data_IF_434460732257
#
_entry.id   IF_434460732257
#
_cell.length_a   1.000
_cell.length_b   1.000
_cell.length_c   1.000
_cell.angle_alpha   90.00
_cell.angle_beta   90.00
_cell.angle_gamma   90.00
#
_symmetry.space_group_name_H-M   'P 1'
#
loop_
_entity.id
_entity.type
_entity.pdbx_description
1 polymer ?
#
# COMPACT_ATOMS: atom_id res chain seq x y z
N UNK A 1 54.28 15.13 -15.40
CA UNK A 1 53.36 13.81 -14.74
C UNK A 1 52.77 14.48 -13.85
N UNK A 2 51.67 14.89 -14.02
CA UNK A 2 50.32 15.02 -13.25
C UNK A 2 49.13 14.33 -14.67
N UNK A 3 48.59 14.05 -13.69
CA UNK A 3 46.85 13.63 -14.53
C UNK A 3 46.36 12.66 -14.78
N UNK A 4 45.85 11.64 -13.67
CA UNK A 4 44.86 10.55 -13.93
C UNK A 4 44.59 10.27 -12.57
N UNK A 5 43.83 11.01 -12.24
CA UNK A 5 42.19 10.55 -10.94
C UNK A 5 41.07 11.34 -11.28
N UNK A 6 40.41 11.03 -12.07
CA UNK A 6 38.94 11.71 -12.29
C UNK A 6 38.20 11.16 -13.05
N UNK A 7 37.44 10.37 -13.01
CA UNK A 7 35.74 10.43 -13.20
C UNK A 7 35.12 8.79 -13.16
N UNK A 8 35.08 8.41 -12.14
CA UNK A 8 34.46 7.38 -11.74
C UNK A 8 33.10 7.54 -10.86
N UNK A 9 32.63 8.41 -10.46
CA UNK A 9 31.70 8.82 -9.54
C UNK A 9 30.10 9.04 -10.33
N UNK A 10 30.01 8.85 -11.88
CA UNK A 10 29.03 9.53 -12.57
C UNK A 10 28.55 8.10 -12.74
N UNK A 11 28.58 6.93 -13.44
CA UNK A 11 27.82 5.86 -14.03
C UNK A 11 27.32 5.05 -12.95
N UNK A 12 27.13 5.48 -11.56
CA UNK A 12 25.83 4.82 -11.29
C UNK A 12 24.81 5.12 -10.34
N UNK A 13 24.62 6.36 -10.85
CA UNK A 13 23.03 7.49 -11.06
C UNK A 13 22.63 7.12 -12.47
N UNK A 14 23.02 7.11 -13.00
CA UNK A 14 21.79 7.30 -14.44
C UNK A 14 21.58 5.81 -14.68
N UNK A 15 22.08 5.03 -14.18
CA UNK A 15 21.63 3.39 -14.49
C UNK A 15 20.40 3.04 -13.41
N UNK A 16 20.20 3.96 -12.47
CA UNK A 16 18.88 3.55 -11.24
C UNK A 16 17.82 4.69 -11.74
N UNK A 17 18.14 5.59 -12.59
CA UNK A 17 17.22 6.56 -13.79
C UNK A 17 16.50 5.58 -14.36
N UNK A 18 17.03 4.85 -15.11
CA UNK A 18 17.06 4.33 -16.95
C UNK A 18 15.79 3.22 -16.64
N UNK A 19 16.41 2.25 -15.31
CA UNK A 19 15.48 1.20 -14.95
C UNK A 19 14.21 1.25 -14.45
N UNK A 20 14.19 2.31 -13.86
CA UNK A 20 12.78 3.12 -13.50
C UNK A 20 11.58 3.62 -14.36
N UNK A 21 12.33 4.09 -15.51
CA UNK A 21 11.61 4.31 -16.33
C UNK A 21 10.98 3.23 -17.71
N UNK A 22 11.58 1.80 -17.21
CA UNK A 22 11.68 0.58 -18.34
C UNK A 22 10.60 -0.39 -18.02
N UNK A 23 10.25 0.02 -16.70
CA UNK A 23 8.83 -0.93 -16.07
C UNK A 23 7.96 0.01 -16.92
N UNK A 24 7.15 -0.19 -17.92
CA UNK A 24 5.98 0.11 -18.80
C UNK A 24 4.98 -0.21 -17.83
N UNK A 25 4.38 1.04 -18.11
CA UNK A 25 2.94 1.31 -17.12
C UNK A 25 1.87 0.42 -17.24
N UNK A 26 1.94 -0.24 -18.59
CA UNK A 26 0.90 -1.79 -18.41
C UNK A 26 1.37 -2.43 -17.77
N UNK A 27 2.44 -2.51 -17.07
CA UNK A 27 3.11 -3.97 -16.47
C UNK A 27 2.78 -3.79 -14.36
N UNK A 28 2.22 -2.44 -14.73
CA UNK A 28 1.81 -2.09 -13.09
C UNK A 28 0.92 -3.01 -12.41
N UNK A 29 1.07 -3.93 -11.32
CA UNK A 29 -0.34 -4.52 -10.51
C UNK A 29 -1.26 -3.43 -9.81
N UNK A 30 -2.22 -3.64 -10.46
CA UNK A 30 -3.45 -3.14 -10.25
C UNK A 30 -4.31 -3.72 -9.79
N UNK A 31 -5.09 -2.74 -8.55
CA UNK A 31 -5.66 -3.10 -7.00
C UNK A 31 -4.79 -3.73 -6.28
N UNK A 32 -4.14 -2.83 -6.00
CA UNK A 32 -3.00 -3.38 -4.98
C UNK A 32 -3.35 -2.44 -3.36
N UNK A 33 -2.98 -3.68 -2.38
CA UNK A 33 -3.51 -2.99 -1.01
C UNK A 33 -2.15 -3.14 -0.56
N UNK A 34 -1.58 -2.22 -0.42
CA UNK A 34 -0.01 -2.00 0.36
C UNK A 34 -0.50 -1.82 2.29
N UNK A 35 -0.06 -2.79 2.86
CA UNK A 35 -0.48 -2.68 4.31
C UNK A 35 0.93 -2.72 4.91
N UNK A 36 0.96 -2.93 6.19
CA UNK A 36 1.82 -2.95 7.50
C UNK A 36 2.01 -4.66 7.12
N UNK A 37 3.02 -5.48 7.35
CA UNK A 37 3.03 -6.75 7.59
C UNK A 37 3.72 -7.03 8.96
N UNK A 38 3.89 -6.48 9.94
CA UNK A 38 3.97 -6.35 11.06
C UNK A 38 2.73 -6.09 11.85
N UNK A 39 2.32 -5.40 11.61
CA UNK A 39 0.71 -4.34 12.50
C UNK A 39 0.14 -5.67 12.57
N UNK A 40 -0.48 -6.05 13.66
CA UNK A 40 -1.89 -7.01 13.68
C UNK A 40 -3.21 -7.04 13.31
N UNK A 41 -3.65 -5.42 13.29
CA UNK A 41 -4.90 -4.80 12.70
C UNK A 41 -4.54 -5.01 11.12
N UNK A 42 -3.57 -4.24 10.48
CA UNK A 42 -3.47 -4.52 8.83
C UNK A 42 -3.45 -5.81 8.52
N UNK A 43 -2.43 -7.45 9.12
CA UNK A 43 -3.07 -8.28 8.76
C UNK A 43 -4.52 -8.85 9.17
N UNK A 44 -5.13 -8.83 9.86
CA UNK A 44 -6.53 -8.62 10.09
C UNK A 44 -7.41 -8.50 9.06
N UNK A 45 -6.62 -7.29 8.66
CA UNK A 45 -7.50 -6.00 7.79
C UNK A 45 -7.53 -6.96 6.25
N UNK A 46 -6.37 -7.92 6.12
CA UNK A 46 -5.82 -8.45 4.79
C UNK A 46 -6.29 -9.82 4.82
N UNK A 47 -6.23 -10.47 5.88
CA UNK A 47 -7.68 -12.00 6.08
C UNK A 47 -8.73 -11.18 5.95
N UNK A 48 -9.77 -10.61 6.24
CA UNK A 48 -10.99 -9.98 6.18
C UNK A 48 -11.55 -9.58 4.79
N UNK A 49 -10.38 -9.28 3.94
CA UNK A 49 -10.11 -8.43 2.54
C UNK A 49 -9.98 -10.19 1.72
N UNK A 50 -9.38 -11.26 1.91
CA UNK A 50 -9.00 -12.20 1.30
C UNK A 50 -10.29 -13.07 1.60
N UNK A 51 -10.93 -13.12 2.59
CA UNK A 51 -11.97 -13.81 2.63
C UNK A 51 -13.80 -13.48 2.00
N UNK A 52 -13.71 -12.25 1.93
CA UNK A 52 -14.49 -11.36 1.09
C UNK A 52 -14.76 -11.14 -0.67
N UNK A 53 -12.91 -10.71 -1.09
CA UNK A 53 -12.78 -11.09 -2.29
C UNK A 53 -13.02 -12.61 -3.32
N UNK A 54 -14.24 -12.46 -3.66
CA UNK A 54 -14.51 -13.76 -4.48
C UNK A 54 -13.70 -13.26 -5.46
N UNK A 55 -13.72 -12.60 -5.91
CA UNK A 55 -13.12 -12.66 -7.52
C UNK A 55 -11.81 -12.72 -7.79
N UNK A 56 -10.87 -12.73 -6.41
CA UNK A 56 -9.37 -12.21 -6.26
C UNK A 56 -9.11 -10.86 -7.15
N UNK A 57 -9.99 -10.31 -7.31
CA UNK A 57 -9.44 -9.14 -7.91
C UNK A 57 -8.28 -7.99 -7.11
N UNK A 58 -7.82 -8.54 -6.07
CA UNK A 58 -7.17 -7.50 -5.05
C UNK A 58 -6.14 -7.94 -4.85
N UNK A 59 -4.89 -7.31 -5.19
CA UNK A 59 -3.54 -8.01 -4.61
C UNK A 59 -3.11 -7.00 -3.42
N UNK A 60 -1.91 -7.54 -2.99
CA UNK A 60 -1.39 -7.49 -1.15
C UNK A 60 -0.09 -7.25 -1.58
N UNK A 61 0.33 -5.99 -1.02
CA UNK A 61 1.87 -6.09 -0.92
C UNK A 61 2.18 -5.60 0.27
N UNK A 62 3.20 -6.11 0.69
CA UNK A 62 4.05 -5.44 2.27
C UNK A 62 4.78 -4.13 1.80
N UNK A 63 4.28 -3.13 2.53
CA UNK A 63 4.98 -2.32 2.62
C UNK A 63 6.67 -2.03 2.67
N UNK A 64 6.83 -3.06 3.13
CA UNK A 64 8.59 -3.66 3.40
C UNK A 64 8.66 -4.33 2.48
N UNK A 65 7.95 -5.24 1.20
CA UNK A 65 8.41 -5.66 -0.28
C UNK A 65 9.47 -4.52 -0.90
N UNK A 66 9.39 -5.83 -1.94
CA UNK A 66 10.42 -4.64 -3.35
C UNK A 66 8.93 -4.05 -4.32
N UNK A 67 8.15 -4.55 -4.02
CA UNK A 67 6.64 -3.94 -4.98
C UNK A 67 6.82 -2.65 -4.29
N UNK A 68 6.68 -2.59 -3.02
CA UNK A 68 6.27 -0.89 -2.52
C UNK A 68 7.52 0.19 -2.76
N UNK A 69 8.21 -0.89 -2.89
CA UNK A 69 9.77 0.28 -3.12
C UNK A 69 9.98 0.81 -4.63
N UNK A 70 9.18 0.10 -5.43
CA UNK A 70 8.91 0.84 -6.89
C UNK A 70 7.81 1.06 -7.44
N UNK A 71 6.85 1.44 -5.85
CA UNK A 71 5.87 2.73 -5.99
C UNK A 71 6.07 4.12 -6.24
N UNK A 72 5.65 4.86 -7.76
CA UNK A 72 6.12 5.58 -7.58
C UNK A 72 5.45 6.54 -6.40
N UNK A 73 6.41 7.58 -5.79
CA UNK A 73 5.99 8.00 -5.07
C UNK A 73 4.83 9.43 -5.17
N UNK A 74 3.67 8.77 -4.93
CA UNK A 74 2.43 9.47 -5.45
C UNK A 74 2.60 11.16 -5.04
N UNK A 75 2.42 11.74 -6.23
CA UNK A 75 1.52 13.00 -5.92
C UNK A 75 0.44 12.98 -5.04
N UNK A 76 0.58 12.35 -3.93
CA UNK A 76 -0.65 12.62 -3.49
C UNK A 76 -1.53 13.97 -3.19
N UNK A 77 -2.50 14.14 -3.85
CA UNK A 77 -3.16 15.41 -3.29
C UNK A 77 -3.37 15.67 -2.15
N UNK A 78 -3.04 15.01 -1.25
CA UNK A 78 -2.96 15.26 0.11
C UNK A 78 -1.57 16.09 0.58
N UNK A 79 -1.45 16.69 0.89
CA UNK A 79 -0.24 17.62 1.20
C UNK A 79 0.43 16.79 2.50
N UNK A 80 1.54 16.39 2.43
CA UNK A 80 2.87 16.27 3.40
C UNK A 80 2.01 15.06 4.70
N UNK A 81 1.64 13.75 4.24
CA UNK A 81 1.02 12.44 4.83
C UNK A 81 1.91 11.24 4.84
N UNK A 82 2.40 11.16 3.59
CA UNK A 82 3.36 10.04 3.70
C UNK A 82 4.55 10.45 5.21
N UNK A 83 4.41 10.01 6.61
CA UNK A 83 5.30 10.11 7.54
C UNK A 83 5.69 9.20 7.32
N UNK A 84 7.20 9.18 7.19
CA UNK A 84 7.81 7.92 6.98
C UNK A 84 7.79 6.50 8.05
N UNK A 85 7.14 6.57 8.49
CA UNK A 85 7.20 5.63 9.49
C UNK A 85 5.61 4.69 8.97
N UNK A 86 5.67 3.75 7.87
CA UNK A 86 5.00 2.49 7.03
C UNK A 86 3.72 2.23 8.33
N UNK A 87 2.98 3.17 8.45
CA UNK A 87 1.87 3.05 9.58
C UNK A 87 0.41 3.13 8.79
N UNK A 88 0.17 3.04 7.08
CA UNK A 88 -0.98 3.28 6.46
C UNK A 88 -1.65 2.23 5.16
N UNK A 89 -2.73 2.19 5.66
CA UNK A 89 -2.99 1.53 4.42
C UNK A 89 -2.84 1.95 3.36
N UNK A 90 -2.22 1.35 1.86
CA UNK A 90 -2.42 2.50 1.13
C UNK A 90 -3.32 1.68 -0.17
N UNK A 91 -4.04 2.21 -0.82
CA UNK A 91 -4.73 1.63 -1.97
C UNK A 91 -4.81 1.66 -2.83
N UNK A 92 -3.90 0.90 -4.32
CA UNK A 92 -3.52 1.47 -5.56
C UNK A 92 -4.52 0.96 -6.30
N UNK A 93 -5.79 1.96 -7.32
CA UNK A 93 -6.20 1.42 -8.27
C UNK A 93 -6.06 0.61 -9.69
N UNK A 94 -6.61 0.49 -10.77
CA UNK A 94 -6.41 0.00 -11.98
C UNK A 94 -6.10 1.48 -12.60
N UNK A 95 -5.91 2.58 -12.43
CA UNK A 95 -5.22 3.44 -13.13
C UNK A 95 -4.29 4.36 -12.58
N UNK A 96 -3.64 3.46 -11.19
CA UNK A 96 -2.30 3.66 -10.37
C UNK A 96 -2.40 4.75 -9.64
N UNK A 97 -3.63 5.38 -9.14
CA UNK A 97 -3.93 5.90 -8.72
C UNK A 97 -4.03 5.35 -6.90
N UNK A 98 -3.24 6.57 -6.03
CA UNK A 98 -3.06 5.80 -4.87
C UNK A 98 -4.45 6.40 -3.80
N UNK A 99 -4.41 5.69 -2.90
CA UNK A 99 -5.67 6.22 -1.70
C UNK A 99 -4.89 5.74 -0.38
N UNK A 100 -5.22 6.81 0.87
CA UNK A 100 -4.59 6.45 2.06
C UNK A 100 -5.55 6.51 2.99
N UNK A 101 -4.85 5.70 4.02
CA UNK A 101 -6.01 5.82 5.34
C UNK A 101 -7.20 5.37 5.25
N UNK A 102 -8.36 6.65 5.79
CA UNK A 102 -9.85 6.22 5.27
C UNK A 102 -9.96 5.84 4.03
N UNK A 103 -9.74 6.52 2.90
CA UNK A 103 -10.17 6.71 1.21
C UNK A 103 -9.78 5.27 1.13
N UNK A 104 -8.55 4.49 1.29
CA UNK A 104 -7.86 3.42 0.89
C UNK A 104 -9.19 2.48 1.06
N UNK A 105 -9.74 2.37 2.53
CA UNK A 105 -10.35 1.19 2.94
C UNK A 105 -11.57 1.64 2.78
N UNK A 106 -12.03 2.69 2.60
CA UNK A 106 -14.01 2.74 1.50
C UNK A 106 -13.53 1.93 -0.02
N UNK A 107 -12.58 2.31 -0.51
CA UNK A 107 -11.55 1.91 -2.10
C UNK A 107 -11.96 0.61 -1.65
N UNK A 108 -11.44 -0.34 -1.01
CA UNK A 108 -11.51 -1.23 -0.92
C UNK A 108 -12.68 -2.02 -0.91
N UNK A 109 -13.79 -1.35 0.44
CA UNK A 109 -15.04 -1.50 0.57
C UNK A 109 -15.79 -1.97 -0.90
N UNK A 110 -15.74 -0.62 -1.39
CA UNK A 110 -16.34 -1.04 -2.70
C UNK A 110 -15.88 -1.88 -3.88
N UNK A 111 -14.54 -2.63 -3.79
CA UNK A 111 -14.30 -2.99 -4.87
C UNK A 111 -14.73 -4.85 -4.31
N UNK A 112 -14.83 -5.12 -2.86
CA UNK A 112 -15.64 -5.79 -2.43
C UNK A 112 -17.31 -6.59 -2.76
N UNK A 113 -17.78 -5.36 -3.49
CA UNK A 113 -19.04 -5.28 -3.76
C UNK A 113 -20.00 -5.79 -2.61
N UNK A 114 -21.54 -5.65 -3.39
CA UNK A 114 -22.84 -6.22 -2.72
C UNK A 114 -22.66 -5.44 -1.21
N UNK A 115 -23.06 -6.03 -0.24
CA UNK A 115 -23.18 -5.65 1.41
C UNK A 115 -22.22 -4.41 1.72
N UNK A 116 -21.06 -5.01 1.30
CA UNK A 116 -19.41 -4.43 1.55
C UNK A 116 -19.29 -2.85 0.58
N UNK A 117 -20.27 -2.59 -0.33
CA UNK A 117 -20.39 -1.59 -1.18
C UNK A 117 -21.42 -0.31 -0.63
N UNK A 118 -22.30 -0.78 -0.05
CA UNK A 118 -22.87 0.01 0.92
C UNK A 118 -22.40 -0.16 2.25
N UNK A 119 -22.01 -0.29 3.02
CA UNK A 119 -20.76 -0.12 4.26
C UNK A 119 -19.90 0.79 3.58
N UNK A 120 -18.88 0.77 2.55
CA UNK A 120 -18.17 1.69 2.16
C UNK A 120 -19.01 3.56 1.49
N UNK A 121 -20.24 2.99 0.82
CA UNK A 121 -20.87 4.47 0.76
C UNK A 121 -21.33 5.11 1.92
N UNK A 122 -21.93 4.36 3.18
CA UNK A 122 -21.97 4.83 3.91
C UNK A 122 -20.84 5.68 5.05
N UNK A 123 -19.71 4.75 5.05
CA UNK A 123 -18.58 5.57 5.14
C UNK A 123 -18.24 6.81 5.03
N UNK A 124 -18.67 6.55 3.31
CA UNK A 124 -18.24 7.73 2.41
C UNK A 124 -18.88 8.90 2.89
N UNK A 125 -20.29 8.27 3.39
CA UNK A 125 -21.15 9.92 3.44
C UNK A 125 -20.61 10.78 5.05
N UNK A 126 -19.62 10.06 5.31
CA UNK A 126 -19.26 10.74 6.94
C UNK A 126 -17.99 12.05 6.30
N UNK A 127 -17.84 12.95 6.97
CA UNK A 127 -16.72 14.17 6.52
C UNK A 127 -15.37 13.66 6.67
N UNK A 128 -14.53 13.72 5.31
CA UNK A 128 -13.57 13.87 5.47
C UNK A 128 -12.62 13.74 6.72
N UNK A 129 -13.30 14.79 7.75
CA UNK A 129 -12.02 14.90 8.88
C UNK A 129 -12.51 14.10 9.88
N UNK A 130 -13.68 13.73 10.10
CA UNK A 130 -14.25 12.84 11.02
C UNK A 130 -13.92 10.95 10.83
N UNK A 131 -14.14 11.32 9.79
CA UNK A 131 -13.29 9.57 9.32
C UNK A 131 -11.95 9.53 9.37
N UNK A 132 -11.12 10.71 8.74
CA UNK A 132 -9.97 10.61 9.18
C UNK A 132 -9.33 10.64 10.58
N UNK A 133 -10.30 11.17 11.69
CA UNK A 133 -9.58 11.43 13.15
C UNK A 133 -10.23 9.79 13.41
N UNK A 134 -10.84 9.38 12.80
CA UNK A 134 -11.33 8.03 13.65
C UNK A 134 -10.38 6.90 13.06
N UNK A 135 -10.16 7.09 12.16
CA UNK A 135 -8.99 6.31 11.69
C UNK A 135 -7.34 6.76 12.15
N UNK A 136 -6.79 8.07 12.18
CA UNK A 136 -5.91 8.39 13.13
C UNK A 136 -5.59 7.73 14.30
N UNK A 137 -7.12 8.20 15.47
CA UNK A 137 -7.06 7.24 16.07
C UNK A 137 -6.70 5.61 16.80
N UNK A 138 -7.57 5.03 15.71
CA UNK A 138 -7.25 3.94 15.81
C UNK A 138 -5.65 2.87 14.86
N UNK A 139 -5.24 3.68 14.04
CA UNK A 139 -3.74 4.30 13.77
C UNK A 139 -3.24 4.32 14.87
N UNK A 140 -3.03 5.22 15.45
CA UNK A 140 -1.97 5.21 17.08
C UNK A 140 -2.62 4.53 18.22
N UNK A 141 -3.37 3.41 18.22
CA UNK A 141 -3.65 2.76 19.07
C UNK A 141 -3.31 1.05 18.82
N UNK A 142 -2.85 1.02 17.41
CA UNK A 142 -3.12 -0.37 17.02
C UNK A 142 -2.41 -1.29 17.31
N UNK A 143 -1.04 -0.79 17.24
CA UNK A 143 -0.40 -1.71 18.32
C UNK A 143 -0.41 -2.41 19.77
N UNK A 144 -1.26 -1.12 20.29
CA UNK A 144 -1.52 -1.83 21.93
C UNK A 144 -2.83 -2.59 22.00
N UNK A 145 -3.86 -2.55 20.98
CA UNK A 145 -4.91 -2.82 20.71
C UNK A 145 -4.57 -4.27 19.88
N UNK A 146 -3.77 -4.39 19.23
CA UNK A 146 -3.99 -5.49 17.72
C UNK A 146 -2.74 -6.10 17.91
N UNK A 147 -1.72 -5.63 19.03
CA UNK A 147 -0.34 -6.20 19.15
C UNK A 147 0.30 -5.67 17.83
N UNK A 148 2.05 -5.94 18.26
CA UNK A 148 3.00 -5.86 16.80
C UNK A 148 3.43 -7.78 16.74
N UNK A 149 3.24 -7.44 15.32
CA UNK A 149 4.21 -9.28 14.98
C UNK A 149 5.52 -9.33 14.79
N UNK A 150 6.16 -10.30 15.35
CA UNK A 150 7.69 -9.59 15.03
C UNK A 150 8.01 -10.53 13.32
N UNK A 151 7.19 -11.20 13.14
CA UNK A 151 7.36 -11.17 11.58
C UNK A 151 5.95 -11.13 10.91
N UNK A 152 6.77 -10.41 9.78
CA UNK A 152 5.30 -10.51 8.36
C UNK A 152 4.60 -11.54 8.53
N UNK A 153 3.04 -11.36 7.64
CA UNK A 153 2.78 -12.03 7.36
C UNK A 153 2.98 -12.90 6.28
N UNK A 154 3.31 -14.32 6.56
CA UNK A 154 3.45 -15.22 5.87
C UNK A 154 1.98 -15.77 4.69
N UNK A 155 1.90 -15.94 3.49
CA UNK A 155 0.91 -16.03 2.69
C UNK A 155 0.81 -17.51 2.62
N UNK A 156 -0.27 -17.80 2.72
CA UNK A 156 -1.01 -19.58 2.61
C UNK A 156 -0.51 -20.32 0.94
N UNK A 157 -0.13 -21.45 0.84
CA UNK A 157 -0.19 -21.63 -0.20
C UNK A 157 -0.82 -21.25 -1.42
N UNK A 158 -1.74 -21.08 -1.13
CA UNK A 158 -3.51 -20.89 -1.77
C UNK A 158 -3.59 -19.27 -2.09
N UNK A 159 -2.62 -18.23 -1.29
CA UNK A 159 -2.91 -16.93 -1.74
C UNK A 159 -1.87 -16.37 -2.18
N UNK A 160 -0.46 -17.26 -2.00
CA UNK A 160 0.27 -16.84 -2.81
C UNK A 160 0.61 -15.72 -4.22
N UNK A 161 -0.43 -16.13 -4.59
CA UNK A 161 -0.40 -16.36 -6.25
C UNK A 161 -1.07 -14.06 -6.21
N UNK A 162 -1.78 -13.94 -4.76
CA UNK A 162 -2.42 -12.56 -4.74
C UNK A 162 -1.40 -11.57 -3.91
N UNK A 163 -0.20 -12.42 -3.35
CA UNK A 163 0.52 -11.56 -2.64
C UNK A 163 1.55 -11.37 -3.84
N UNK A 164 2.24 -10.10 -3.86
CA UNK A 164 3.51 -9.18 -4.56
C UNK A 164 4.51 -9.45 -3.24
N UNK A 165 5.70 -9.41 -3.89
CA UNK A 165 6.99 -9.29 -3.12
C UNK A 165 7.36 -8.21 -2.74
#
# INVERSE_FOLDING_TARGET
MRDALGNQSMSSETTSTENRAAIGEADRPTNVVYFDGVCGLCNRFVDFVLSRDRRGAIRFAPLQGETAKLRPKAESREPKAVDSNFSTVVWSDASGREFLRSAAAVRVLWQLGRVWWLIGWLLWLLPLPLRDLGYRIIAANRYRLFGKKETCRMPTPAERARFLP
#
